data_IF_522791651844
#
_entry.id   IF_522791651844
#
_cell.length_a   1.000
_cell.length_b   1.000
_cell.length_c   1.000
_cell.angle_alpha   90.00
_cell.angle_beta   90.00
_cell.angle_gamma   90.00
#
_symmetry.space_group_name_H-M   'P 1'
#
loop_
_entity.id
_entity.type
_entity.pdbx_description
1 polymer ?
#
# COMPACT_ATOMS: atom_id res chain seq x y z
N UNK A 1 -4.48 -56.03 47.12
CA UNK A 1 -4.98 -54.55 46.21
C UNK A 1 -3.79 -54.27 45.66
N UNK A 2 -3.92 -53.94 44.25
CA UNK A 2 -3.14 -53.70 43.21
C UNK A 2 -4.30 -53.09 42.14
N UNK A 3 -4.14 -51.61 42.31
CA UNK A 3 -5.30 -50.69 41.42
C UNK A 3 -4.43 -50.40 40.11
N UNK A 4 -5.19 -51.02 39.10
CA UNK A 4 -4.61 -51.13 37.82
C UNK A 4 -4.93 -49.85 37.36
N UNK A 5 -4.20 -49.41 36.30
CA UNK A 5 -4.09 -48.11 35.89
C UNK A 5 -4.12 -48.47 34.64
N UNK A 6 -5.25 -48.20 33.97
CA UNK A 6 -5.38 -48.31 32.75
C UNK A 6 -5.01 -47.03 31.82
N UNK A 7 -3.73 -47.03 31.02
CA UNK A 7 -3.23 -46.60 29.93
C UNK A 7 -4.13 -46.26 28.55
N UNK A 8 -4.90 -45.10 28.23
CA UNK A 8 -5.64 -45.19 27.36
C UNK A 8 -4.74 -44.09 26.52
N UNK A 9 -4.20 -45.17 25.68
CA UNK A 9 -3.48 -44.32 24.14
C UNK A 9 -4.49 -43.82 23.23
N UNK A 10 -5.05 -42.71 23.51
CA UNK A 10 -5.56 -42.07 21.93
C UNK A 10 -4.95 -42.09 20.92
N UNK A 11 -4.78 -42.68 19.69
CA UNK A 11 -4.40 -42.98 18.73
C UNK A 11 -5.01 -41.47 17.62
N UNK A 12 -4.19 -40.14 17.83
CA UNK A 12 -4.81 -39.31 17.27
C UNK A 12 -4.16 -39.77 15.99
N UNK A 13 -5.19 -40.23 14.68
CA UNK A 13 -4.99 -40.25 13.41
C UNK A 13 -5.20 -38.86 12.62
N UNK A 14 -4.01 -37.85 12.73
CA UNK A 14 -3.40 -36.76 11.52
C UNK A 14 -4.14 -37.48 10.43
N UNK A 15 -4.78 -37.47 9.76
CA UNK A 15 -5.62 -37.30 8.37
C UNK A 15 -4.32 -35.86 8.05
N UNK A 16 -3.89 -36.52 7.37
CA UNK A 16 -3.13 -35.69 6.16
C UNK A 16 -3.77 -34.91 5.56
N UNK A 17 -4.43 -33.95 5.41
CA UNK A 17 -5.09 -32.87 4.56
C UNK A 17 -4.59 -32.96 3.43
N UNK A 18 -4.11 -33.43 2.75
CA UNK A 18 -3.24 -32.92 1.15
C UNK A 18 -4.02 -32.28 1.09
N UNK A 19 -3.50 -30.86 0.71
CA UNK A 19 -4.15 -29.22 0.35
C UNK A 19 -3.65 -29.54 -0.65
N UNK A 20 -4.44 -30.46 -2.19
CA UNK A 20 -5.31 -30.14 -3.55
C UNK A 20 -3.80 -28.85 -3.84
N UNK A 21 -2.93 -28.57 -4.01
CA UNK A 21 -2.35 -27.69 -4.69
C UNK A 21 -3.30 -27.44 -5.67
N UNK A 22 -4.27 -25.98 -5.88
CA UNK A 22 -4.85 -25.07 -7.04
C UNK A 22 -4.24 -25.67 -8.05
N UNK A 23 -5.16 -27.29 -8.94
CA UNK A 23 -4.49 -26.97 -10.19
C UNK A 23 -4.21 -25.79 -11.46
N UNK A 24 -3.28 -25.58 -11.42
CA UNK A 24 -2.80 -24.13 -11.94
C UNK A 24 -3.16 -24.39 -13.42
N UNK A 25 -4.46 -23.74 -13.71
CA UNK A 25 -4.80 -23.43 -15.32
C UNK A 25 -3.02 -23.40 -16.33
N UNK A 26 -3.61 -24.78 -16.84
CA UNK A 26 -2.69 -24.54 -18.29
C UNK A 26 -2.12 -23.12 -18.56
N UNK A 27 -1.50 -22.80 -18.67
CA UNK A 27 -1.40 -21.15 -19.12
C UNK A 27 -1.14 -20.91 -20.19
N UNK A 28 -2.41 -20.37 -20.92
CA UNK A 28 -2.74 -20.16 -22.16
C UNK A 28 -1.66 -18.91 -22.97
N UNK A 29 -0.88 -19.60 -23.32
CA UNK A 29 0.66 -18.75 -24.37
C UNK A 29 0.01 -18.08 -25.20
N UNK A 30 -1.44 -17.78 -25.63
CA UNK A 30 -1.75 -17.25 -26.67
C UNK A 30 -2.40 -16.03 -26.11
N UNK A 31 -2.92 -15.93 -25.13
CA UNK A 31 -3.28 -14.74 -24.36
C UNK A 31 -2.21 -13.24 -24.41
N UNK A 32 -2.45 -12.53 -24.82
CA UNK A 32 -2.07 -11.48 -25.26
C UNK A 32 -2.21 -10.22 -24.10
N UNK A 33 -1.51 -10.01 -23.17
CA UNK A 33 -1.39 -9.05 -21.63
C UNK A 33 -0.87 -7.96 -22.47
N UNK A 34 -2.32 -6.36 -22.18
CA UNK A 34 -1.86 -5.21 -22.49
C UNK A 34 -1.81 -4.73 -21.15
N UNK A 35 -0.69 -3.84 -21.19
CA UNK A 35 -0.33 -2.62 -20.30
C UNK A 35 -1.77 -2.04 -19.82
N UNK A 36 -1.37 -1.69 -18.51
CA UNK A 36 -2.75 -1.58 -17.89
C UNK A 36 -2.43 0.31 -17.37
N UNK A 37 -1.49 0.81 -17.32
CA UNK A 37 -0.64 1.95 -16.56
C UNK A 37 -1.18 2.57 -18.16
N UNK A 38 -0.98 4.21 -17.31
CA UNK A 38 -1.97 5.29 -17.88
C UNK A 38 -0.85 6.03 -18.53
N UNK A 39 -0.97 6.61 -20.11
CA UNK A 39 -0.35 7.37 -20.92
C UNK A 39 0.18 8.30 -19.88
N UNK A 40 -0.38 9.27 -19.01
CA UNK A 40 0.14 10.08 -18.59
C UNK A 40 0.12 9.90 -16.86
N UNK A 41 1.75 9.67 -16.59
CA UNK A 41 2.10 8.95 -15.03
C UNK A 41 2.25 10.10 -14.28
N UNK A 42 1.67 10.09 -13.04
CA UNK A 42 1.91 11.25 -12.50
C UNK A 42 3.42 11.47 -11.48
N UNK A 43 4.03 10.30 -11.54
CA UNK A 43 5.52 10.36 -11.05
C UNK A 43 5.93 9.10 -11.47
N UNK A 44 7.15 9.85 -12.29
CA UNK A 44 8.24 8.42 -12.98
C UNK A 44 9.38 8.34 -12.07
N UNK A 45 9.64 7.19 -11.67
CA UNK A 45 10.90 6.42 -11.28
C UNK A 45 11.60 5.51 -11.98
N UNK A 46 12.67 6.04 -12.93
CA UNK A 46 13.54 4.80 -13.85
C UNK A 46 13.67 3.56 -13.02
N UNK A 47 14.49 3.71 -11.80
CA UNK A 47 14.73 3.06 -10.70
C UNK A 47 13.69 1.51 -11.07
N UNK A 48 12.61 2.04 -10.74
CA UNK A 48 11.35 1.34 -10.34
C UNK A 48 10.93 0.35 -11.79
N UNK A 49 11.50 1.37 -12.84
CA UNK A 49 10.74 0.77 -14.15
C UNK A 49 11.98 -0.17 -14.66
N UNK A 50 12.94 0.20 -14.14
CA UNK A 50 14.20 -0.67 -14.43
C UNK A 50 13.75 -2.53 -13.42
N UNK A 51 13.58 -1.99 -12.54
CA UNK A 51 13.01 -2.99 -11.59
C UNK A 51 11.60 -4.23 -12.20
N UNK A 52 11.20 -3.42 -12.85
CA UNK A 52 9.73 -3.79 -13.64
C UNK A 52 10.26 -4.58 -14.40
N UNK A 53 10.91 -4.01 -15.65
CA UNK A 53 11.43 -4.75 -16.27
C UNK A 53 12.55 -5.85 -16.18
N UNK A 54 12.84 -6.06 -15.06
CA UNK A 54 14.09 -7.26 -14.64
C UNK A 54 13.44 -8.04 -14.13
N UNK A 55 12.10 -8.11 -13.31
CA UNK A 55 11.58 -9.16 -13.00
C UNK A 55 10.46 -9.74 -13.42
N UNK A 56 9.57 -8.89 -14.95
CA UNK A 56 8.90 -9.38 -15.43
C UNK A 56 9.52 -10.80 -16.23
N UNK A 57 11.10 -10.52 -16.76
CA UNK A 57 11.45 -11.19 -17.68
C UNK A 57 11.86 -12.47 -17.21
N UNK A 58 11.96 -12.31 -16.00
CA UNK A 58 12.76 -13.64 -15.03
C UNK A 58 11.38 -14.21 -14.39
N UNK A 59 9.99 -13.90 -14.65
CA UNK A 59 9.02 -14.31 -14.41
C UNK A 59 8.59 -15.29 -15.82
N UNK A 60 8.35 -16.82 -14.90
CA UNK A 60 8.16 -17.58 -16.13
C UNK A 60 6.75 -17.45 -16.65
N UNK A 61 5.66 -17.37 -15.84
CA UNK A 61 4.82 -17.26 -15.76
C UNK A 61 4.27 -15.72 -16.34
N UNK A 62 3.82 -15.51 -17.61
CA UNK A 62 3.20 -14.35 -18.19
C UNK A 62 1.88 -13.18 -17.68
N UNK A 63 1.05 -14.39 -17.30
CA UNK A 63 0.33 -13.47 -16.50
C UNK A 63 0.66 -12.32 -15.41
N UNK A 64 1.50 -13.92 -14.39
CA UNK A 64 2.08 -12.96 -13.31
C UNK A 64 3.14 -11.60 -13.73
N UNK A 65 4.10 -11.78 -14.52
CA UNK A 65 4.46 -10.48 -14.91
C UNK A 65 4.08 -9.49 -15.38
N UNK A 66 2.71 -9.60 -16.21
CA UNK A 66 1.89 -8.69 -16.65
C UNK A 66 1.01 -8.29 -15.26
N UNK A 67 0.41 -8.99 -13.98
CA UNK A 67 0.60 -8.69 -13.04
C UNK A 67 1.35 -7.58 -12.12
N UNK A 68 2.43 -7.93 -12.36
CA UNK A 68 3.83 -7.13 -11.21
C UNK A 68 4.06 -6.08 -12.08
N UNK A 69 3.65 -5.91 -13.55
CA UNK A 69 4.34 -4.56 -14.01
C UNK A 69 3.30 -4.32 -14.47
N UNK A 70 2.07 -4.14 -13.93
CA UNK A 70 1.16 -3.11 -13.53
C UNK A 70 0.20 -2.66 -12.38
N UNK A 71 0.54 -3.64 -11.25
CA UNK A 71 0.30 -3.54 -10.41
C UNK A 71 1.70 -3.00 -9.51
N UNK A 72 3.15 -3.06 -9.30
CA UNK A 72 4.14 -2.41 -8.73
C UNK A 72 4.20 -0.69 -9.19
N UNK A 73 3.64 -0.10 -10.64
CA UNK A 73 3.84 1.50 -10.67
C UNK A 73 2.53 1.92 -10.09
N UNK A 74 1.59 0.98 -9.86
CA UNK A 74 0.11 1.79 -10.05
C UNK A 74 0.42 3.37 -8.98
N UNK A 75 0.61 3.06 -7.67
CA UNK A 75 0.66 4.09 -7.30
C UNK A 75 1.27 5.20 -7.70
N UNK A 76 2.82 4.69 -8.06
CA UNK A 76 3.41 6.17 -8.58
C UNK A 76 2.66 6.62 -9.85
N UNK A 77 1.97 5.98 -10.46
CA UNK A 77 1.40 6.02 -11.70
C UNK A 77 -0.14 6.81 -11.54
N UNK A 78 -0.43 6.75 -10.77
CA UNK A 78 -1.86 7.26 -10.03
C UNK A 78 -2.61 7.98 -9.45
N UNK A 79 -1.46 7.98 -8.12
CA UNK A 79 -1.91 8.16 -6.87
C UNK A 79 -0.94 9.27 -5.99
N UNK A 80 -0.03 9.51 -6.39
CA UNK A 80 1.22 10.13 -5.95
C UNK A 80 1.01 11.58 -6.53
N UNK A 81 0.56 12.64 -5.79
CA UNK A 81 0.90 13.91 -5.95
C UNK A 81 1.93 14.88 -5.41
N UNK A 82 2.80 14.56 -5.90
CA UNK A 82 4.40 15.42 -5.18
C UNK A 82 4.63 16.83 -5.69
N UNK A 83 5.38 17.51 -4.75
CA UNK A 83 5.14 18.98 -5.33
C UNK A 83 6.16 19.49 -4.33
N UNK A 84 6.89 20.80 -4.53
CA UNK A 84 7.61 21.53 -3.48
C UNK A 84 6.53 22.57 -2.88
N UNK A 85 6.56 22.44 -1.32
CA UNK A 85 5.61 23.61 -1.38
C UNK A 85 6.59 24.09 0.48
N UNK A 86 6.48 25.73 0.52
CA UNK A 86 7.40 26.41 1.40
C UNK A 86 8.97 25.96 1.34
N UNK A 87 9.27 25.19 0.30
CA UNK A 87 10.72 25.08 -0.06
C UNK A 87 11.08 23.75 0.98
N UNK A 88 10.03 23.11 0.70
CA UNK A 88 10.22 21.66 1.08
C UNK A 88 9.22 20.66 0.51
N UNK A 89 10.30 19.71 0.56
CA UNK A 89 9.19 18.19 -0.32
C UNK A 89 8.23 17.74 0.21
N UNK A 90 6.97 17.81 -0.50
CA UNK A 90 5.53 17.20 0.43
C UNK A 90 4.89 16.25 -0.72
N UNK A 91 4.09 15.42 -0.57
CA UNK A 91 3.34 14.75 -1.26
C UNK A 91 2.05 13.71 -0.63
N UNK A 92 1.31 14.35 -0.86
CA UNK A 92 -0.16 13.39 -1.09
C UNK A 92 -0.20 12.57 -1.65
N UNK A 93 -1.17 11.44 -1.23
CA UNK A 93 -0.97 9.85 -1.53
C UNK A 93 -2.87 9.73 -1.85
N UNK A 94 -3.33 10.13 -2.63
CA UNK A 94 -4.86 9.42 -2.92
C UNK A 94 -5.02 7.89 -2.67
N UNK A 95 -5.90 7.89 -1.67
CA UNK A 95 -5.79 6.14 -1.55
C UNK A 95 -6.90 5.41 -2.40
N UNK A 96 -6.14 5.40 -3.53
CA UNK A 96 -6.86 4.66 -4.39
C UNK A 96 -8.01 5.37 -5.22
N UNK A 97 -9.20 5.22 -5.69
CA UNK A 97 -10.24 6.22 -6.51
C UNK A 97 -10.60 7.55 -6.04
N UNK A 98 -10.35 7.39 -4.14
CA UNK A 98 -10.93 8.39 -3.26
C UNK A 98 -9.56 9.21 -3.01
N UNK A 99 -10.15 10.16 -3.63
CA UNK A 99 -9.06 11.41 -3.38
C UNK A 99 -8.96 12.63 -2.15
N UNK A 100 -9.00 11.54 -1.03
CA UNK A 100 -8.34 11.68 0.22
C UNK A 100 -6.73 10.74 0.44
N UNK A 101 -6.40 11.59 1.64
CA UNK A 101 -5.10 10.73 1.97
C UNK A 101 -5.50 10.03 3.18
N UNK A 102 -6.06 8.84 3.41
CA UNK A 102 -5.57 7.76 4.79
C UNK A 102 -4.35 7.71 5.19
N UNK A 103 -3.98 7.58 6.67
CA UNK A 103 -2.70 7.69 7.13
C UNK A 103 -1.95 6.34 6.75
N UNK A 104 -2.83 5.49 7.25
CA UNK A 104 -2.58 4.17 7.16
C UNK A 104 -2.27 3.85 5.93
N UNK A 105 -3.09 3.92 4.65
CA UNK A 105 -3.27 3.36 3.20
C UNK A 105 -1.76 4.11 2.53
N UNK A 106 -1.85 5.79 2.87
CA UNK A 106 -0.42 6.34 2.26
C UNK A 106 0.95 5.62 2.05
N UNK A 107 1.19 5.08 3.43
CA UNK A 107 2.35 4.52 4.27
C UNK A 107 2.57 3.33 3.17
N UNK A 108 1.32 2.51 3.50
CA UNK A 108 1.53 0.93 2.81
C UNK A 108 1.21 1.21 1.26
N UNK A 109 0.83 2.24 0.59
CA UNK A 109 1.26 2.21 -0.99
C UNK A 109 2.41 2.45 -1.22
N UNK A 110 3.26 3.49 -0.70
CA UNK A 110 4.26 3.58 -0.42
C UNK A 110 5.76 2.59 -0.48
N UNK A 111 5.06 1.79 0.84
CA UNK A 111 6.15 0.91 1.21
C UNK A 111 6.69 0.11 0.70
N UNK A 112 6.91 -0.12 -0.78
CA UNK A 112 7.27 -1.20 -1.82
C UNK A 112 8.41 -0.46 -2.09
N UNK A 113 8.45 1.20 -1.93
CA UNK A 113 9.55 1.66 -3.05
C UNK A 113 10.76 1.85 -2.15
N UNK A 114 10.46 2.02 -0.78
CA UNK A 114 11.57 2.18 -0.11
C UNK A 114 13.05 1.99 -0.38
N UNK A 115 13.24 0.27 -0.52
CA UNK A 115 14.31 -0.14 -1.24
C UNK A 115 15.12 0.52 -2.09
N UNK A 116 14.27 0.93 -2.88
CA UNK A 116 15.38 2.02 -3.98
C UNK A 116 15.74 3.45 -3.82
N UNK A 117 14.97 3.70 -2.40
CA UNK A 117 15.38 5.32 -2.20
C UNK A 117 16.49 5.84 -2.05
N UNK A 118 17.92 4.58 -1.82
CA UNK A 118 18.92 5.15 -1.63
C UNK A 118 19.74 4.96 -3.32
N UNK A 119 19.01 4.96 -4.34
CA UNK A 119 19.44 4.72 -6.08
C UNK A 119 18.71 5.39 -6.84
N UNK A 120 17.72 6.47 -5.96
CA UNK A 120 16.52 7.28 -6.78
C UNK A 120 16.24 8.59 -5.85
N UNK A 121 17.22 9.61 -6.23
CA UNK A 121 17.15 11.07 -5.24
C UNK A 121 15.42 11.65 -5.73
N UNK A 122 15.27 11.13 -6.43
CA UNK A 122 13.74 11.99 -6.72
C UNK A 122 12.53 11.46 -5.89
N UNK A 123 12.87 9.72 -6.17
CA UNK A 123 11.76 9.01 -5.60
C UNK A 123 11.96 9.08 -3.70
N UNK A 124 13.66 9.51 -3.39
CA UNK A 124 13.81 9.53 -2.14
C UNK A 124 13.15 10.69 -1.10
N UNK A 125 13.29 11.59 -2.70
CA UNK A 125 12.26 12.88 -2.33
C UNK A 125 11.10 12.84 -2.06
N UNK A 126 10.12 12.26 -3.11
CA UNK A 126 9.07 12.16 -2.76
C UNK A 126 8.73 10.99 -1.33
N UNK A 127 9.08 10.18 -1.16
CA UNK A 127 9.49 9.74 0.10
C UNK A 127 9.21 10.47 1.00
N UNK A 128 9.92 11.23 1.24
CA UNK A 128 10.24 12.21 2.64
C UNK A 128 8.95 13.30 2.53
N UNK A 129 8.53 13.58 1.30
CA UNK A 129 7.50 14.53 0.87
C UNK A 129 6.12 13.65 2.22
N UNK A 130 5.93 12.22 1.55
CA UNK A 130 5.01 11.59 2.40
C UNK A 130 5.12 11.63 3.88
N UNK A 131 5.93 11.33 4.32
CA UNK A 131 6.23 11.87 5.58
C UNK A 131 6.48 12.71 6.23
N UNK A 132 6.73 13.85 6.04
CA UNK A 132 6.39 15.38 6.41
C UNK A 132 4.87 15.68 6.31
N UNK A 133 3.97 15.54 5.13
CA UNK A 133 2.13 15.38 5.20
C UNK A 133 1.96 14.57 6.16
N UNK A 134 2.21 13.67 6.67
CA UNK A 134 1.86 12.40 7.60
C UNK A 134 2.26 13.00 9.12
N UNK A 135 3.49 13.87 8.98
CA UNK A 135 3.56 14.67 10.08
C UNK A 135 2.47 15.81 10.35
N UNK A 136 2.45 16.45 9.35
CA UNK A 136 1.26 17.55 8.74
C UNK A 136 0.08 17.19 9.68
N UNK A 137 -0.51 15.96 9.31
CA UNK A 137 -1.61 15.55 9.37
C UNK A 137 -1.70 15.19 10.89
N UNK A 138 -1.04 14.25 11.63
CA UNK A 138 -1.18 14.12 12.48
C UNK A 138 -1.05 15.35 13.87
N UNK A 139 -0.35 16.07 13.44
CA UNK A 139 -0.16 17.41 14.57
C UNK A 139 -1.41 18.43 14.02
N UNK A 140 -2.03 18.63 13.09
CA UNK A 140 -3.72 18.75 12.82
C UNK A 140 -4.58 18.52 13.50
N UNK A 141 -4.72 16.81 13.80
CA UNK A 141 -5.49 15.98 13.84
C UNK A 141 -5.14 14.59 14.38
N UNK A 142 -4.99 14.42 15.61
CA UNK A 142 -4.24 13.04 15.55
C UNK A 142 -5.44 12.12 15.89
N UNK A 143 -6.89 12.62 15.73
CA UNK A 143 -7.85 11.72 15.87
C UNK A 143 -8.27 11.04 14.89
N UNK A 144 -8.16 11.66 13.43
CA UNK A 144 -8.45 11.86 12.54
C UNK A 144 -7.84 11.20 11.35
N UNK A 145 -8.60 9.86 10.77
CA UNK A 145 -7.86 9.13 10.01
C UNK A 145 -7.58 9.49 8.50
N UNK A 146 -8.64 10.29 7.94
CA UNK A 146 -7.78 10.72 6.75
C UNK A 146 -7.92 12.10 6.73
N UNK A 147 -7.50 12.53 5.52
CA UNK A 147 -7.03 14.20 5.34
C UNK A 147 -7.95 14.55 3.60
N UNK A 148 -8.21 15.90 3.67
CA UNK A 148 -8.12 16.22 2.34
C UNK A 148 -6.70 16.66 1.53
N UNK A 149 -6.52 17.14 0.59
CA UNK A 149 -5.26 17.83 -0.02
C UNK A 149 -5.94 19.39 0.21
N UNK A 150 -6.03 19.84 1.25
CA UNK A 150 -6.67 21.51 1.51
C UNK A 150 -8.00 21.75 2.23
N UNK A 151 -8.66 22.88 2.55
CA UNK A 151 -9.53 23.22 3.25
C UNK A 151 -10.96 22.91 1.96
N UNK A 152 -11.25 21.47 1.67
CA UNK A 152 -12.11 21.49 0.60
C UNK A 152 -13.60 20.72 1.39
N UNK A 153 -13.14 20.40 2.32
CA UNK A 153 -14.78 19.61 3.43
C UNK A 153 -15.26 18.44 2.21
N UNK A 154 -16.23 18.03 2.38
CA UNK A 154 -16.65 16.51 2.05
C UNK A 154 -17.80 15.89 1.89
N UNK A 155 -18.48 14.71 1.84
CA UNK A 155 -19.26 14.02 2.44
C UNK A 155 -19.49 13.75 3.73
N UNK A 156 -18.31 13.82 4.06
CA UNK A 156 -18.72 13.38 6.41
C UNK A 156 -18.30 14.24 6.81
N UNK A 157 -18.57 15.72 6.59
CA UNK A 157 -18.69 16.94 7.77
C UNK A 157 -20.02 16.98 7.93
N UNK A 158 -20.74 16.36 8.01
CA UNK A 158 -21.96 16.14 8.75
C UNK A 158 -21.65 14.87 9.67
N UNK A 159 -20.92 14.10 9.83
CA UNK A 159 -20.48 13.72 10.73
C UNK A 159 -20.49 13.90 12.42
N UNK A 160 -21.32 13.46 13.60
CA UNK A 160 -21.52 13.89 14.76
C UNK A 160 -20.03 13.88 15.73
N UNK A 161 -18.98 14.77 14.98
CA UNK A 161 -17.52 14.67 15.59
C UNK A 161 -16.98 16.16 15.38
N UNK A 162 -15.97 16.36 15.74
CA UNK A 162 -14.97 18.00 15.45
C UNK A 162 -14.11 17.72 14.29
N UNK A 163 -15.51 17.40 12.92
CA UNK A 163 -15.21 17.79 11.59
C UNK A 163 -14.79 19.12 11.35
N UNK A 164 -13.68 19.46 10.61
CA UNK A 164 -12.53 20.51 9.92
C UNK A 164 -12.86 20.13 8.41
N UNK A 165 -12.57 21.24 7.51
CA UNK A 165 -12.86 21.11 6.28
C UNK A 165 -10.86 20.38 5.40
N UNK A 166 -10.26 20.50 6.26
CA UNK A 166 -9.38 19.72 6.10
C UNK A 166 -8.97 17.96 6.24
N UNK A 167 -10.40 17.56 6.94
CA UNK A 167 -10.62 16.03 7.57
C UNK A 167 -11.85 15.69 6.50
N UNK A 168 -11.11 14.24 5.75
CA UNK A 168 -11.90 13.93 4.68
C UNK A 168 -12.70 12.98 6.02
N UNK A 169 -12.12 11.88 6.68
CA UNK A 169 -12.90 11.41 7.54
C UNK A 169 -12.03 11.46 9.51
N UNK A 170 -12.88 11.55 10.48
CA UNK A 170 -12.57 11.80 11.50
C UNK A 170 -13.09 10.89 12.38
N UNK A 171 -12.35 9.65 12.25
CA UNK A 171 -12.58 8.12 13.29
C UNK A 171 -11.26 7.80 13.62
N UNK A 172 -11.20 7.51 15.17
CA UNK A 172 -9.92 6.80 15.39
C UNK A 172 -9.63 5.55 15.38
N UNK A 173 -8.37 5.60 14.66
CA UNK A 173 -7.66 4.29 14.21
C UNK A 173 -6.48 4.42 14.91
N UNK A 174 -5.70 3.48 15.62
CA UNK A 174 -4.67 3.14 16.29
C UNK A 174 -3.53 2.83 15.37
N UNK A 175 -4.36 2.53 14.01
CA UNK A 175 -3.02 1.76 13.04
C UNK A 175 -3.02 3.21 11.92
N UNK A 176 -3.54 4.18 11.96
CA UNK A 176 -3.99 5.69 11.18
C UNK A 176 -2.27 6.23 12.20
N UNK A 177 -1.70 5.70 13.30
CA UNK A 177 -1.11 6.50 13.65
C UNK A 177 0.85 5.68 13.80
N UNK A 178 0.30 4.56 13.78
CA UNK A 178 1.00 3.62 13.54
C UNK A 178 1.80 3.38 12.44
N UNK A 179 1.08 3.35 11.14
CA UNK A 179 1.67 3.29 9.93
C UNK A 179 2.86 4.55 9.54
N UNK A 180 2.45 5.42 9.72
CA UNK A 180 3.75 7.06 9.83
C UNK A 180 4.38 6.52 10.32
N UNK A 181 4.64 6.33 11.78
CA UNK A 181 6.03 5.34 12.32
C UNK A 181 6.63 4.44 11.99
N UNK A 182 5.78 3.78 11.64
CA UNK A 182 6.68 2.73 10.52
C UNK A 182 7.69 3.21 9.51
N UNK A 183 7.02 4.14 8.69
CA UNK A 183 7.20 4.59 7.34
C UNK A 183 8.38 5.37 7.60
N UNK A 184 8.46 6.20 9.09
CA UNK A 184 9.36 7.24 9.10
C UNK A 184 10.74 6.20 9.48
N UNK A 185 10.45 5.28 10.53
CA UNK A 185 11.75 4.12 11.12
C UNK A 185 12.47 3.71 9.97
#
# INVERSE_FOLDING_TARGET
NILGLSLFLSTFYLSEVQAESPAYAVQDNTTVYQSKRPDSRLFVSQTVDNEIDRVSKMLKNKKLAWMFSNCLPNTLDTTIHYRTQDGEDDTFVYTGDIHAMWLRDSGAQVWPYLRFAQQDKKLQKMLKGVIRRQIKCILFDPYANAFNDGPTGGYWMSDNTKMKPELHERKWEIDSLCYPIRLAY
#
